data_IF_240894711751
#
_entry.id   IF_240894711751
#
_cell.length_a   1.000
_cell.length_b   1.000
_cell.length_c   1.000
_cell.angle_alpha   90.00
_cell.angle_beta   90.00
_cell.angle_gamma   90.00
#
_symmetry.space_group_name_H-M   'P 1'
#
loop_
_entity.id
_entity.type
_entity.pdbx_description
1 polymer ?
#
# COMPACT_ATOMS: atom_id res chain seq x y z
N UNK A 1 10.20 -42.20 -15.78
CA UNK A 1 9.64 -41.89 -14.35
C UNK A 1 8.90 -40.43 -14.09
N UNK A 2 7.89 -41.37 -14.19
CA UNK A 2 6.39 -40.45 -13.55
C UNK A 2 6.61 -39.55 -12.65
N UNK A 3 6.18 -38.23 -12.44
CA UNK A 3 6.21 -37.33 -11.56
C UNK A 3 4.97 -37.55 -10.41
N UNK A 4 5.07 -37.35 -8.75
CA UNK A 4 4.11 -38.23 -8.25
C UNK A 4 2.74 -37.06 -8.46
N UNK A 5 1.83 -37.60 -8.38
CA UNK A 5 0.18 -36.86 -8.21
C UNK A 5 0.39 -35.59 -7.50
N UNK A 6 0.99 -35.30 -6.03
CA UNK A 6 0.87 -34.37 -5.39
C UNK A 6 1.64 -32.89 -6.00
N UNK A 7 2.53 -33.27 -6.68
CA UNK A 7 3.25 -32.61 -7.53
C UNK A 7 2.76 -31.89 -8.55
N UNK A 8 2.29 -32.81 -9.53
CA UNK A 8 1.42 -32.65 -10.45
C UNK A 8 0.17 -31.17 -9.95
N UNK A 9 -0.35 -31.65 -8.72
CA UNK A 9 -1.51 -31.13 -8.57
C UNK A 9 -1.18 -29.30 -7.95
N UNK A 10 -0.08 -29.49 -7.38
CA UNK A 10 0.44 -28.12 -6.77
C UNK A 10 0.81 -27.26 -8.44
N UNK A 11 1.49 -27.93 -9.19
CA UNK A 11 2.11 -26.93 -10.58
C UNK A 11 0.89 -26.71 -11.33
N UNK A 12 0.08 -27.76 -11.64
CA UNK A 12 -1.72 -27.94 -12.06
C UNK A 12 -2.58 -26.06 -10.99
N UNK A 13 -2.18 -26.26 -9.93
CA UNK A 13 -2.89 -25.10 -8.66
C UNK A 13 -2.43 -23.86 -9.40
N UNK A 14 -0.31 -24.14 -9.53
CA UNK A 14 0.10 -22.74 -9.57
C UNK A 14 0.00 -22.20 -11.03
N UNK A 15 -0.14 -23.11 -12.00
CA UNK A 15 -0.66 -22.93 -13.62
C UNK A 15 -2.11 -22.37 -13.78
N UNK A 16 -2.90 -22.78 -12.87
CA UNK A 16 -4.50 -22.40 -12.68
C UNK A 16 -4.71 -20.85 -12.14
N UNK A 17 -3.87 -20.50 -11.24
CA UNK A 17 -3.82 -19.30 -10.93
C UNK A 17 -3.05 -18.41 -11.63
N UNK A 18 -2.07 -18.14 -12.07
CA UNK A 18 -1.12 -17.84 -13.40
C UNK A 18 -1.75 -17.52 -14.66
N UNK A 19 -2.34 -18.57 -15.27
CA UNK A 19 -3.04 -19.09 -16.46
C UNK A 19 -4.60 -19.34 -16.08
N UNK A 20 -5.50 -18.60 -15.88
CA UNK A 20 -6.86 -18.89 -15.31
C UNK A 20 -7.12 -18.43 -16.87
N UNK A 21 -7.56 -19.71 -18.19
CA UNK A 21 -7.30 -19.15 -19.14
C UNK A 21 -9.02 -19.59 -19.47
N UNK A 22 -9.11 -18.30 -20.50
CA UNK A 22 -10.61 -18.35 -21.26
C UNK A 22 -11.75 -19.04 -21.35
N UNK A 23 -11.61 -20.19 -21.33
CA UNK A 23 -13.01 -21.57 -21.95
C UNK A 23 -13.86 -21.58 -20.87
N UNK A 24 -14.50 -20.76 -20.03
CA UNK A 24 -16.07 -20.28 -19.79
C UNK A 24 -17.32 -19.41 -21.03
N UNK A 25 -17.21 -20.62 -21.60
CA UNK A 25 -18.30 -20.46 -22.91
C UNK A 25 -19.75 -20.09 -21.64
N UNK A 26 -20.16 -18.90 -21.74
CA UNK A 26 -21.18 -18.19 -20.76
C UNK A 26 -21.07 -17.02 -21.37
N UNK A 27 -22.42 -16.60 -21.23
CA UNK A 27 -23.09 -14.95 -22.40
C UNK A 27 -21.65 -13.76 -22.05
N UNK A 28 -21.46 -13.50 -23.17
CA UNK A 28 -20.31 -12.26 -23.14
C UNK A 28 -20.66 -10.87 -22.77
N UNK A 29 -20.55 -11.18 -20.92
CA UNK A 29 -20.51 -9.40 -20.56
C UNK A 29 -19.27 -10.12 -20.79
N UNK A 30 -18.72 -8.69 -21.47
CA UNK A 30 -17.83 -8.05 -21.91
C UNK A 30 -16.27 -7.99 -20.30
N UNK A 31 -15.62 -8.98 -20.00
CA UNK A 31 -14.67 -9.17 -19.25
C UNK A 31 -13.68 -8.05 -19.72
N UNK A 32 -14.25 -6.68 -19.57
CA UNK A 32 -12.71 -5.28 -19.95
C UNK A 32 -11.85 -5.70 -19.23
N UNK A 33 -10.94 -4.92 -19.38
CA UNK A 33 -9.25 -5.13 -19.42
C UNK A 33 -9.41 -4.85 -17.13
N UNK A 34 -10.53 -4.57 -16.74
CA UNK A 34 -10.79 -4.05 -15.36
C UNK A 34 -10.94 -5.23 -14.18
N UNK A 35 -10.22 -6.40 -14.60
CA UNK A 35 -9.74 -7.35 -13.60
C UNK A 35 -8.04 -7.15 -13.60
N UNK A 36 -7.58 -6.23 -14.69
CA UNK A 36 -5.81 -5.89 -14.16
C UNK A 36 -5.77 -5.55 -13.29
N UNK A 37 -4.70 -6.35 -12.61
CA UNK A 37 -4.04 -5.40 -11.05
C UNK A 37 -4.18 -4.47 -10.55
N UNK A 38 -4.72 -4.11 -9.89
CA UNK A 38 -5.16 -2.83 -8.98
C UNK A 38 -3.64 -2.51 -8.44
N UNK A 39 -3.25 -3.33 -7.96
CA UNK A 39 -1.76 -3.65 -7.32
C UNK A 39 -0.52 -2.41 -8.16
N UNK A 40 0.13 -1.21 -7.43
CA UNK A 40 0.54 -0.61 -8.32
C UNK A 40 2.50 -1.58 -7.93
N UNK A 41 2.98 -1.58 -9.48
CA UNK A 41 4.29 -2.41 -9.06
C UNK A 41 5.05 -0.97 -8.28
N UNK A 42 4.81 -0.10 -9.27
CA UNK A 42 6.37 0.95 -8.71
C UNK A 42 6.28 1.90 -7.01
N UNK A 43 4.82 1.62 -6.69
CA UNK A 43 4.85 1.60 -5.10
C UNK A 43 5.46 0.32 -4.37
N UNK A 44 5.33 -0.70 -4.62
CA UNK A 44 5.64 -1.77 -4.28
C UNK A 44 7.06 -1.88 -4.42
N UNK A 45 8.10 -1.51 -5.13
CA UNK A 45 9.39 -1.10 -5.45
C UNK A 45 10.03 -0.54 -4.72
N UNK A 46 8.88 1.16 -4.69
CA UNK A 46 9.53 2.30 -4.12
C UNK A 46 9.50 1.58 -2.58
N UNK A 47 8.54 0.70 -1.93
CA UNK A 47 8.53 0.75 -0.59
C UNK A 47 10.11 -0.51 -0.16
N UNK A 48 10.10 -1.32 -1.15
CA UNK A 48 11.08 -2.51 -0.76
C UNK A 48 12.51 -1.74 -0.98
N UNK A 49 12.99 -0.85 -1.88
CA UNK A 49 14.26 -0.24 -1.28
C UNK A 49 13.89 0.83 -0.06
N UNK A 50 13.09 1.35 0.40
CA UNK A 50 13.23 2.42 1.42
C UNK A 50 13.02 1.45 2.48
N UNK A 51 12.67 0.13 2.61
CA UNK A 51 12.71 -0.96 3.73
C UNK A 51 14.56 -1.02 4.03
N UNK A 52 14.92 -1.38 3.25
CA UNK A 52 16.69 -1.37 3.14
C UNK A 52 17.46 0.29 3.34
N UNK A 53 16.47 0.80 3.13
CA UNK A 53 17.35 2.56 3.32
C UNK A 53 17.24 2.84 5.10
N UNK A 54 15.80 2.39 5.30
CA UNK A 54 15.64 2.60 6.57
C UNK A 54 16.36 2.32 7.95
N UNK A 55 17.19 1.42 7.87
CA UNK A 55 17.65 1.29 8.81
C UNK A 55 19.05 1.91 8.91
N UNK A 56 19.57 2.41 7.73
CA UNK A 56 20.64 2.82 6.96
C UNK A 56 20.41 4.58 7.55
N UNK A 57 19.51 5.18 7.22
CA UNK A 57 18.78 6.29 7.97
C UNK A 57 19.07 6.41 9.29
N UNK A 58 18.62 5.06 9.82
CA UNK A 58 18.50 5.16 11.57
C UNK A 58 19.41 5.36 11.87
N UNK A 59 21.02 4.13 11.49
CA UNK A 59 21.86 4.55 12.43
C UNK A 59 22.83 5.82 11.69
N UNK A 60 22.52 6.21 11.00
CA UNK A 60 23.06 7.45 10.22
C UNK A 60 22.59 8.73 11.25
N UNK A 61 21.24 8.72 11.06
CA UNK A 61 20.62 9.51 12.09
C UNK A 61 21.38 9.46 13.60
N UNK A 62 21.43 8.72 14.21
CA UNK A 62 22.47 7.99 15.63
C UNK A 62 23.40 8.69 15.59
N UNK A 63 24.63 8.27 14.79
CA UNK A 63 25.67 8.35 14.13
C UNK A 63 25.48 10.29 14.52
N UNK A 64 24.98 10.97 13.54
CA UNK A 64 25.43 12.39 13.81
C UNK A 64 24.70 13.07 14.67
N UNK A 65 23.53 12.48 15.35
CA UNK A 65 22.98 12.80 16.79
C UNK A 65 24.04 13.31 17.81
N UNK A 66 24.75 12.04 18.15
CA UNK A 66 26.15 11.71 18.92
C UNK A 66 27.18 12.77 18.79
N UNK A 67 27.58 12.97 16.82
CA UNK A 67 28.48 13.80 16.56
C UNK A 67 28.05 15.06 17.18
N UNK A 68 27.15 15.48 17.19
CA UNK A 68 26.49 16.85 17.47
C UNK A 68 25.76 17.37 19.02
N UNK A 69 25.16 16.02 19.75
CA UNK A 69 24.77 15.78 20.99
C UNK A 69 25.36 17.45 21.71
N UNK A 70 26.89 17.22 22.06
CA UNK A 70 27.34 17.87 22.87
C UNK A 70 27.76 19.47 22.95
N UNK A 71 27.11 19.65 21.65
CA UNK A 71 27.35 21.37 21.35
C UNK A 71 25.02 21.78 20.90
N UNK A 72 24.76 20.96 20.68
CA UNK A 72 23.02 21.19 20.86
C UNK A 72 22.72 21.72 21.97
N UNK A 73 21.50 22.76 22.57
CA UNK A 73 21.09 23.35 23.31
C UNK A 73 20.33 22.27 24.00
N UNK A 74 19.86 21.91 25.24
CA UNK A 74 19.19 20.65 25.54
C UNK A 74 17.67 20.78 24.80
N UNK A 75 17.11 21.55 24.81
CA UNK A 75 16.02 21.30 24.03
C UNK A 75 15.79 20.93 22.48
N UNK A 76 16.93 21.45 22.06
CA UNK A 76 16.91 20.84 20.79
C UNK A 76 16.84 19.18 20.90
N UNK A 77 18.32 18.99 21.76
CA UNK A 77 18.55 17.42 22.35
C UNK A 77 17.17 16.62 22.33
N UNK A 78 16.46 17.22 23.45
CA UNK A 78 14.89 16.76 23.80
C UNK A 78 14.13 16.29 22.45
N UNK A 79 13.97 17.37 21.52
CA UNK A 79 13.07 17.61 20.35
C UNK A 79 13.80 16.47 19.44
N UNK A 80 14.71 16.15 19.11
CA UNK A 80 15.38 15.34 17.77
C UNK A 80 15.69 14.31 18.34
N UNK A 81 15.90 13.76 19.81
CA UNK A 81 15.50 12.23 20.07
C UNK A 81 14.07 12.06 19.88
N UNK A 82 13.14 12.72 20.24
CA UNK A 82 11.80 12.46 19.83
C UNK A 82 11.02 11.85 18.76
N UNK A 83 11.41 12.84 17.90
CA UNK A 83 11.69 13.39 16.63
C UNK A 83 12.01 11.77 15.80
N UNK A 84 13.14 11.97 15.79
CA UNK A 84 13.87 9.86 15.72
C UNK A 84 12.93 8.76 15.75
N UNK A 85 12.82 8.74 17.25
CA UNK A 85 11.61 7.92 17.90
C UNK A 85 10.64 7.94 17.09
N UNK A 86 9.87 8.70 16.63
CA UNK A 86 8.46 9.13 16.06
C UNK A 86 8.33 8.47 15.06
N UNK A 87 9.46 9.09 13.95
CA UNK A 87 9.87 8.38 12.70
C UNK A 87 10.03 7.56 12.53
N UNK A 88 11.07 6.69 13.48
CA UNK A 88 11.15 5.29 13.44
C UNK A 88 10.02 4.67 13.83
N UNK A 89 9.20 4.87 14.69
CA UNK A 89 7.56 3.99 14.85
C UNK A 89 6.73 4.48 14.18
N UNK A 90 6.47 5.50 13.34
CA UNK A 90 5.63 5.74 12.14
C UNK A 90 6.19 4.95 10.77
N UNK A 91 7.65 4.95 10.48
CA UNK A 91 8.18 4.62 9.44
C UNK A 91 7.58 3.23 9.36
N UNK A 92 7.69 2.50 10.42
CA UNK A 92 7.72 0.45 11.00
C UNK A 92 5.98 0.63 10.24
N UNK A 93 4.93 1.10 10.88
CA UNK A 93 3.93 1.63 10.64
C UNK A 93 3.53 1.53 8.97
N UNK A 94 3.90 2.45 8.92
CA UNK A 94 3.70 3.31 7.54
C UNK A 94 4.11 1.83 6.29
N UNK A 95 5.24 1.64 6.69
CA UNK A 95 5.82 0.29 5.51
C UNK A 95 5.11 -0.66 5.96
N UNK A 96 4.63 -1.31 6.77
CA UNK A 96 3.56 -2.46 7.10
C UNK A 96 2.26 -1.63 6.34
N UNK A 97 1.65 -0.89 6.19
CA UNK A 97 0.55 -0.91 5.64
C UNK A 97 0.22 -0.45 4.47
N UNK A 98 1.60 0.16 4.13
CA UNK A 98 1.93 0.43 2.39
C UNK A 98 2.22 -1.04 1.66
N UNK A 99 2.76 -1.86 2.11
CA UNK A 99 3.22 -3.60 1.65
C UNK A 99 1.91 -3.97 1.74
N UNK A 100 0.85 -3.86 2.81
CA UNK A 100 -0.07 -4.96 3.23
C UNK A 100 -1.78 -4.52 2.07
N UNK A 101 -1.78 -2.85 2.28
CA UNK A 101 -2.80 -2.12 1.41
C UNK A 101 -2.38 -2.06 -0.07
N UNK A 102 -1.35 -2.09 -0.49
CA UNK A 102 -1.06 -2.49 -2.09
C UNK A 102 -0.91 -4.39 -2.32
N UNK A 103 -0.41 -5.44 -1.78
CA UNK A 103 -0.34 -6.64 -1.98
C UNK A 103 -2.00 -7.03 -2.14
N UNK A 104 -2.76 -6.84 -0.62
CA UNK A 104 -3.69 -7.27 -0.47
C UNK A 104 -5.15 -6.32 -1.11
N UNK A 105 -4.66 -5.45 -2.18
CA UNK A 105 -5.85 -4.35 -2.77
C UNK A 105 -6.78 -3.76 -2.08
N UNK A 106 -6.10 -3.56 -0.35
CA UNK A 106 -7.07 -3.01 0.33
C UNK A 106 -6.77 -1.56 0.48
N UNK A 107 -8.07 -0.65 0.29
CA UNK A 107 -8.20 0.80 0.31
C UNK A 107 -8.13 1.22 1.78
N UNK A 108 -8.44 0.45 2.93
CA UNK A 108 -8.63 1.12 4.09
C UNK A 108 -7.05 1.13 4.71
N UNK A 109 -5.97 -0.01 4.66
CA UNK A 109 -5.08 -0.07 4.65
C UNK A 109 -3.67 0.99 3.75
N UNK A 110 -3.94 1.52 2.63
CA UNK A 110 -3.52 1.80 1.66
C UNK A 110 -3.66 3.54 2.24
N UNK A 111 -4.89 3.68 2.21
CA UNK A 111 -5.45 4.95 2.66
C UNK A 111 -4.47 5.54 3.91
N UNK A 112 -4.63 4.62 5.23
CA UNK A 112 -3.79 4.89 6.25
C UNK A 112 -2.39 5.08 5.54
N UNK A 113 -1.83 4.41 5.22
CA UNK A 113 -0.27 4.54 4.23
C UNK A 113 0.10 5.84 3.71
N UNK A 114 -1.45 6.55 3.41
CA UNK A 114 -1.32 7.66 2.44
C UNK A 114 -1.12 8.85 3.67
N UNK A 115 -2.27 8.58 4.47
CA UNK A 115 -2.72 9.52 5.68
C UNK A 115 -1.18 10.02 6.69
N UNK A 116 -0.30 8.82 6.99
CA UNK A 116 0.62 9.20 7.64
C UNK A 116 1.62 9.20 6.94
N UNK A 117 2.31 8.99 5.46
CA UNK A 117 2.95 9.60 5.55
C UNK A 117 2.59 11.20 5.09
N UNK A 118 1.72 12.21 4.69
CA UNK A 118 1.11 13.25 4.11
C UNK A 118 1.20 13.80 5.32
N UNK A 119 0.82 13.04 6.92
CA UNK A 119 0.21 13.90 7.83
C UNK A 119 1.13 14.08 9.13
N UNK A 120 1.73 12.91 8.89
CA UNK A 120 2.53 12.15 10.06
C UNK A 120 4.09 12.81 10.10
N UNK A 121 4.16 11.92 8.73
CA UNK A 121 5.77 11.74 7.97
C UNK A 121 6.59 12.48 7.56
N UNK A 122 5.93 13.31 6.37
CA UNK A 122 6.17 14.88 5.99
C UNK A 122 6.84 16.13 6.85
N UNK A 123 5.92 16.03 7.19
CA UNK A 123 6.29 17.46 8.86
C UNK A 123 7.52 16.95 9.82
N UNK A 124 7.14 16.04 10.09
CA UNK A 124 8.34 15.57 10.95
C UNK A 124 9.83 15.57 10.23
N UNK A 125 9.89 15.09 9.11
CA UNK A 125 11.07 14.58 8.61
C UNK A 125 11.39 15.99 7.59
N UNK A 126 10.31 17.22 6.97
CA UNK A 126 10.54 18.52 6.86
C UNK A 126 10.97 19.28 8.19
N UNK A 127 10.84 19.12 8.89
CA UNK A 127 10.97 19.69 10.39
C UNK A 127 12.55 19.32 10.87
N UNK A 128 12.92 17.97 10.67
CA UNK A 128 14.46 17.54 10.54
C UNK A 128 15.41 18.69 9.31
N UNK A 129 14.11 18.66 8.43
CA UNK A 129 15.77 19.39 7.54
C UNK A 129 15.73 20.90 7.14
N UNK A 130 14.60 21.31 7.48
CA UNK A 130 14.55 23.11 7.32
C UNK A 130 15.06 23.90 8.98
N UNK A 131 15.01 22.70 9.85
CA UNK A 131 15.42 23.33 11.26
C UNK A 131 16.61 24.10 11.09
N UNK A 132 17.59 25.17 10.84
CA UNK A 132 18.44 25.25 11.46
C UNK A 132 19.28 24.79 12.63
N UNK A 133 18.24 25.34 13.66
CA UNK A 133 18.98 25.55 14.89
C UNK A 133 19.12 23.96 15.22
N UNK A 134 19.06 22.81 14.79
CA UNK A 134 19.26 21.68 14.64
C UNK A 134 20.95 21.62 14.71
N UNK A 135 21.93 22.54 13.94
CA UNK A 135 22.66 22.43 12.99
C UNK A 135 23.06 21.21 12.61
N UNK A 136 22.12 21.21 11.56
CA UNK A 136 22.37 19.69 10.28
C UNK A 136 23.39 19.59 9.83
N UNK A 137 23.91 18.89 9.92
CA UNK A 137 25.13 18.16 9.54
C UNK A 137 25.43 17.74 7.64
N UNK A 138 26.16 18.07 6.75
CA UNK A 138 25.94 17.58 5.23
C UNK A 138 25.71 16.26 4.91
N UNK A 139 25.79 15.62 5.87
CA UNK A 139 25.24 13.67 5.54
C UNK A 139 24.13 13.81 6.50
N UNK A 140 23.67 14.32 7.27
CA UNK A 140 21.90 14.19 7.75
C UNK A 140 21.14 14.82 6.74
N UNK A 141 21.49 16.09 6.43
CA UNK A 141 21.05 16.84 5.28
C UNK A 141 20.84 15.47 3.82
N UNK A 142 22.22 14.89 3.72
CA UNK A 142 21.87 14.20 2.01
C UNK A 142 20.85 13.13 3.24
N UNK A 143 20.98 12.46 3.83
CA UNK A 143 20.06 11.22 4.16
C UNK A 143 18.52 11.58 4.07
N UNK A 144 18.28 12.72 5.59
CA UNK A 144 17.10 13.43 4.99
C UNK A 144 16.20 14.00 3.65
N UNK A 145 16.78 14.20 3.30
CA UNK A 145 16.62 14.30 1.28
C UNK A 145 16.59 13.39 0.49
N UNK A 146 17.32 12.35 0.42
CA UNK A 146 16.81 11.07 0.17
C UNK A 146 15.72 10.59 0.75
N UNK A 147 15.33 9.96 1.70
CA UNK A 147 14.40 9.86 2.59
C UNK A 147 13.19 10.91 2.16
N UNK A 148 13.20 12.02 1.87
CA UNK A 148 12.07 12.58 1.51
C UNK A 148 11.43 12.61 -0.08
N UNK A 149 12.85 12.17 -0.89
CA UNK A 149 12.26 11.89 -2.05
C UNK A 149 11.31 10.71 -2.18
N UNK A 150 12.05 9.51 -1.21
CA UNK A 150 11.40 7.99 -1.19
C UNK A 150 9.83 8.29 -0.91
N UNK A 151 9.43 9.42 -0.06
CA UNK A 151 8.04 9.43 0.50
C UNK A 151 7.46 10.63 0.02
N UNK A 152 7.96 11.31 -1.02
CA UNK A 152 7.16 12.44 -2.29
C UNK A 152 7.13 10.98 -3.11
N UNK A 153 7.61 10.22 -3.65
CA UNK A 153 7.52 9.76 -4.86
C UNK A 153 5.87 8.24 -4.30
N UNK A 154 6.08 7.99 -3.20
CA UNK A 154 4.94 7.17 -2.37
C UNK A 154 3.91 7.51 -2.17
N UNK A 155 4.22 9.01 -1.97
CA UNK A 155 2.60 9.69 -1.65
C UNK A 155 2.20 10.00 -2.90
N UNK A 156 2.76 10.11 -4.49
CA UNK A 156 2.42 10.34 -5.39
C UNK A 156 1.78 8.79 -5.89
N UNK A 157 2.15 7.72 -5.98
CA UNK A 157 2.23 6.61 -6.35
C UNK A 157 0.86 6.22 -5.34
N UNK A 158 1.16 6.42 -4.09
CA UNK A 158 0.11 5.44 -3.22
C UNK A 158 -1.53 6.42 -4.05
N UNK A 159 -1.24 7.73 -3.56
CA UNK A 159 -2.63 8.32 -4.04
C UNK A 159 -3.33 8.09 -6.08
N UNK A 160 -2.34 7.81 -6.67
CA UNK A 160 -2.58 7.12 -7.96
C UNK A 160 -3.68 5.73 -7.63
N UNK A 161 -2.91 5.15 -7.04
CA UNK A 161 -3.38 3.35 -6.87
C UNK A 161 -4.72 3.57 -6.06
N UNK A 162 -4.63 4.64 -4.89
CA UNK A 162 -5.85 4.47 -4.13
C UNK A 162 -6.55 5.16 -4.67
N UNK A 163 -6.81 6.18 -6.08
CA UNK A 163 -7.81 6.49 -6.60
C UNK A 163 -8.78 5.17 -7.56
N UNK A 164 -7.33 4.93 -8.24
CA UNK A 164 -7.81 3.32 -8.41
C UNK A 164 -8.38 2.24 -8.37
N UNK A 165 -7.78 2.11 -6.99
CA UNK A 165 -8.92 1.21 -6.08
C UNK A 165 -10.19 1.49 -5.59
N UNK A 166 -10.20 2.78 -5.06
CA UNK A 166 -11.42 3.18 -5.24
C UNK A 166 -12.63 3.29 -6.22
N UNK A 167 -12.39 3.62 -7.54
CA UNK A 167 -13.10 3.31 -8.50
C UNK A 167 -13.51 1.93 -9.12
N UNK A 168 -12.67 1.47 -8.78
CA UNK A 168 -12.93 -0.17 -9.00
C UNK A 168 -13.89 -0.72 -7.80
N UNK A 169 -13.41 -0.47 -6.74
CA UNK A 169 -14.07 -0.89 -5.75
C UNK A 169 -15.80 -0.15 -6.07
N UNK A 170 -15.93 0.76 -6.28
CA UNK A 170 -17.09 1.82 -6.19
C UNK A 170 -18.05 0.62 -7.41
N UNK A 171 -17.15 0.31 -8.68
CA UNK A 171 -17.93 -0.37 -10.06
C UNK A 171 -18.40 -2.13 -9.57
N UNK A 172 -17.41 -2.73 -8.59
CA UNK A 172 -17.86 -3.83 -8.19
C UNK A 172 -19.41 -3.91 -7.10
N UNK A 173 -19.81 -2.71 -6.56
CA UNK A 173 -20.82 -2.42 -5.62
C UNK A 173 -21.80 -3.04 -6.73
N UNK A 174 -21.52 -1.43 -7.35
CA UNK A 174 -22.68 -1.55 -8.14
C UNK A 174 -23.05 -2.86 -9.01
N UNK A 175 -21.81 -3.67 -9.43
CA UNK A 175 -22.43 -4.98 -9.91
C UNK A 175 -23.16 -5.73 -9.49
N UNK A 176 -22.83 -5.77 -7.84
CA UNK A 176 -22.97 -6.30 -7.26
C UNK A 176 -24.07 -6.36 -6.27
N UNK A 177 -24.99 -4.70 -6.43
CA UNK A 177 -26.14 -4.16 -6.52
C UNK A 177 -27.27 -4.97 -7.50
N UNK A 178 -26.91 -4.73 -8.75
CA UNK A 178 -27.61 -5.04 -9.97
C UNK A 178 -27.62 -7.00 -9.96
N UNK A 179 -26.68 -7.62 -9.51
CA UNK A 179 -26.78 -9.03 -9.63
C UNK A 179 -27.95 -9.36 -8.21
N UNK A 180 -28.14 -8.75 -7.64
CA UNK A 180 -28.51 -8.92 -6.56
C UNK A 180 -30.25 -8.56 -6.59
N UNK A 181 -30.66 -7.27 -7.31
CA UNK A 181 -31.78 -7.05 -7.80
C UNK A 181 -32.08 -8.08 -9.05
N UNK A 182 -31.60 -8.71 -9.78
CA UNK A 182 -31.52 -9.71 -10.90
C UNK A 182 -31.81 -10.95 -10.09
N UNK A 183 -31.18 -11.66 -9.28
CA UNK A 183 -31.85 -12.46 -8.52
C UNK A 183 -33.02 -11.90 -7.52
N UNK A 184 -32.81 -11.46 -7.28
CA UNK A 184 -34.51 -11.52 -6.08
C UNK A 184 -35.83 -11.34 -7.32
N UNK A 185 -35.71 -10.57 -8.56
CA UNK A 185 -36.55 -10.71 -9.79
C UNK A 185 -36.88 -11.76 -9.99
N UNK A 186 -35.37 -12.76 -10.60
CA UNK A 186 -35.57 -14.14 -10.67
C UNK A 186 -36.78 -14.92 -9.58
N UNK A 187 -36.54 -15.02 -8.39
CA UNK A 187 -37.16 -15.41 -7.55
C UNK A 187 -38.66 -15.13 -7.31
N UNK A 188 -39.42 -13.72 -7.21
CA UNK A 188 -39.79 -13.29 -7.72
C UNK A 188 -40.88 -14.21 -8.72
N UNK A 189 -40.32 -13.97 -10.15
CA UNK A 189 -40.95 -14.23 -11.21
C UNK A 189 -41.28 -15.75 -10.89
N UNK A 190 -40.40 -16.62 -10.01
CA UNK A 190 -40.04 -17.90 -9.86
C UNK A 190 -41.87 -18.42 -8.84
N UNK A 191 -41.87 -17.82 -7.81
CA UNK A 191 -43.17 -17.41 -6.64
C UNK A 191 -44.29 -17.21 -7.66
N UNK A 192 -44.32 -16.45 -8.92
CA UNK A 192 -45.53 -15.82 -9.83
C UNK A 192 -45.96 -17.22 -10.24
N UNK A 193 -45.16 -17.60 -10.78
CA UNK A 193 -45.69 -19.57 -11.49
C UNK A 193 -45.70 -20.34 -10.78
N UNK A 194 -45.20 -20.45 -9.60
CA UNK A 194 -46.19 -21.94 -8.81
C UNK A 194 -47.29 -20.94 -8.04
N UNK A 195 -47.74 -20.27 -7.99
CA UNK A 195 -49.09 -19.51 -7.80
C UNK A 195 -50.13 -19.83 -8.71
N UNK A 196 -49.68 -19.26 -10.03
CA UNK A 196 -49.97 -20.00 -11.68
C UNK A 196 -50.78 -21.14 -11.81
N UNK A 197 -50.12 -22.41 -11.31
CA UNK A 197 -50.14 -23.98 -11.11
C UNK A 197 -51.12 -24.42 -10.32
N UNK A 198 -51.54 -23.66 -9.15
CA UNK A 198 -53.09 -23.94 -8.47
C UNK A 198 -53.85 -23.40 -8.74
#
# INVERSE_FOLDING_TARGET
>A
MELPDPVRQRLGNFSRTVFSDSNRTGPEYNEGPDNEMVSSLALQMSLYFNTYFFPLWWVSSIMMLQMKYSILPDYYKFIVVTIIILITLIEAIRLYLGYMGNLQEKVPELAGFWLLSLLLQLPLILFLLFNEGLTNLPLEKAVHIIFTIFLTFQVVSAFLTLRKMVNQLATRFHLQDFDRLSASRGDMRRVRSCIEEI
#
